data_IF_438654514250
#
_entry.id   IF_438654514250
#
_cell.length_a   1.000
_cell.length_b   1.000
_cell.length_c   1.000
_cell.angle_alpha   90.00
_cell.angle_beta   90.00
_cell.angle_gamma   90.00
#
_symmetry.space_group_name_H-M   'P 1'
#
loop_
_entity.id
_entity.type
_entity.pdbx_description
1 polymer ?
#
# COMPACT_ATOMS: atom_id res chain seq x y z
N UNK A 1 -11.53 -11.10 -0.61
CA UNK A 1 -10.94 -12.24 0.05
C UNK A 1 -9.77 -12.91 -0.88
N UNK A 2 -8.74 -12.40 -1.09
CA UNK A 2 -7.35 -13.15 -1.48
C UNK A 2 -7.62 -14.81 -1.26
N UNK A 3 -7.62 -15.68 -2.11
CA UNK A 3 -6.97 -17.17 -1.76
C UNK A 3 -6.10 -17.26 -1.34
N UNK A 4 -6.05 -17.85 0.52
CA UNK A 4 -4.79 -17.63 1.01
C UNK A 4 -3.93 -18.71 0.03
N UNK A 5 -2.70 -18.52 -0.55
CA UNK A 5 -1.68 -18.71 -0.77
C UNK A 5 -1.23 -19.83 -0.34
N UNK A 6 -1.99 -21.21 0.27
CA UNK A 6 -1.04 -22.32 0.39
C UNK A 6 0.21 -22.94 0.34
N UNK A 7 1.40 -22.12 1.00
CA UNK A 7 2.75 -23.13 0.84
C UNK A 7 3.20 -24.02 1.85
N UNK A 8 2.77 -25.21 0.82
CA UNK A 8 3.12 -26.59 1.12
C UNK A 8 4.99 -26.96 2.15
N UNK A 9 4.72 -26.93 3.25
CA UNK A 9 6.32 -27.20 3.46
C UNK A 9 7.01 -28.48 2.94
N UNK A 10 7.81 -28.30 1.59
CA UNK A 10 8.50 -29.54 1.12
C UNK A 10 9.34 -30.05 2.00
N UNK A 11 9.07 -31.29 2.39
CA UNK A 11 10.24 -31.99 3.26
C UNK A 11 11.63 -32.24 2.54
N UNK A 12 12.36 -31.33 1.70
CA UNK A 12 12.86 -30.87 0.48
C UNK A 12 14.28 -30.43 1.66
N UNK A 13 15.65 -31.08 1.63
CA UNK A 13 16.82 -30.57 1.95
C UNK A 13 17.42 -29.09 2.24
N UNK A 14 17.77 -29.41 3.60
CA UNK A 14 18.44 -27.88 3.39
C UNK A 14 19.82 -27.93 2.93
N UNK A 15 20.03 -28.22 1.80
CA UNK A 15 21.38 -28.79 0.61
C UNK A 15 21.19 -28.68 -0.78
N UNK A 16 21.43 -28.04 -1.57
CA UNK A 16 21.43 -28.13 -2.82
C UNK A 16 22.70 -29.14 -3.45
N UNK A 17 22.73 -29.92 -4.31
CA UNK A 17 23.46 -31.13 -4.70
C UNK A 17 23.99 -30.75 -6.13
N UNK A 18 24.78 -30.45 -6.62
CA UNK A 18 25.09 -29.85 -7.50
C UNK A 18 25.15 -31.60 -8.88
N UNK A 19 24.57 -31.21 -9.85
CA UNK A 19 25.59 -32.16 -11.15
C UNK A 19 26.27 -32.54 -10.66
N UNK A 20 27.20 -32.22 -10.71
CA UNK A 20 29.08 -32.49 -10.92
C UNK A 20 29.09 -33.23 -9.21
N UNK A 21 28.41 -33.44 -8.32
CA UNK A 21 28.67 -34.43 -7.78
C UNK A 21 28.16 -36.18 -8.31
N UNK A 22 27.44 -36.02 -9.16
CA UNK A 22 27.20 -37.28 -9.71
C UNK A 22 28.68 -37.26 -10.86
N UNK A 23 29.08 -36.33 -11.58
CA UNK A 23 29.82 -36.61 -12.11
C UNK A 23 31.21 -36.84 -11.31
N UNK A 24 31.29 -36.35 -10.33
CA UNK A 24 32.57 -37.24 -9.68
C UNK A 24 32.30 -38.72 -9.06
N UNK A 25 31.22 -38.92 -9.00
CA UNK A 25 30.37 -40.70 -8.38
C UNK A 25 31.41 -41.85 -9.94
N UNK A 26 30.81 -40.81 -11.04
CA UNK A 26 31.12 -41.28 -12.48
C UNK A 26 32.46 -41.22 -12.68
N UNK A 27 33.24 -40.22 -12.42
CA UNK A 27 34.66 -40.38 -12.72
C UNK A 27 35.42 -41.16 -11.59
N UNK A 28 35.20 -41.92 -10.99
CA UNK A 28 35.59 -42.43 -9.86
C UNK A 28 35.52 -44.06 -10.28
N UNK A 29 34.10 -44.24 -10.93
CA UNK A 29 33.74 -45.56 -10.82
C UNK A 29 34.25 -46.10 -12.72
N UNK A 30 34.59 -45.07 -13.62
CA UNK A 30 35.26 -45.14 -14.49
C UNK A 30 36.55 -44.77 -15.05
N UNK A 31 36.98 -44.80 -13.64
CA UNK A 31 38.97 -44.71 -13.17
C UNK A 31 39.41 -43.52 -14.23
N UNK A 32 38.42 -42.72 -14.06
CA UNK A 32 39.06 -41.51 -15.10
C UNK A 32 39.24 -39.92 -14.57
N UNK A 33 40.17 -39.36 -15.24
CA UNK A 33 40.23 -37.89 -14.52
C UNK A 33 39.37 -36.60 -14.91
N UNK A 34 39.26 -35.58 -14.70
CA UNK A 34 38.68 -34.51 -14.86
C UNK A 34 39.00 -33.80 -16.21
N UNK A 35 40.44 -34.22 -16.30
CA UNK A 35 41.07 -33.69 -17.33
C UNK A 35 40.71 -33.96 -18.82
N UNK A 36 40.69 -35.25 -18.63
CA UNK A 36 40.09 -36.63 -19.49
C UNK A 36 38.86 -36.38 -19.90
N UNK A 37 37.83 -36.36 -19.02
CA UNK A 37 36.18 -36.09 -19.30
C UNK A 37 36.31 -34.66 -19.76
N UNK A 38 36.99 -33.90 -19.93
CA UNK A 38 36.91 -32.44 -20.11
C UNK A 38 37.83 -32.33 -21.98
N UNK A 39 38.53 -33.20 -22.17
CA UNK A 39 38.74 -33.77 -23.48
C UNK A 39 37.56 -34.29 -24.25
N UNK A 40 36.94 -35.39 -23.53
CA UNK A 40 36.05 -36.34 -24.01
C UNK A 40 34.84 -35.23 -24.73
N UNK A 41 34.54 -34.69 -23.50
CA UNK A 41 32.91 -33.64 -23.80
C UNK A 41 33.56 -32.70 -25.02
N UNK A 42 34.76 -31.85 -25.21
CA UNK A 42 35.09 -31.15 -26.05
C UNK A 42 34.97 -29.42 -24.98
N UNK A 43 35.47 -29.73 -23.79
CA UNK A 43 35.51 -28.68 -23.17
C UNK A 43 36.68 -28.35 -22.26
N UNK A 44 37.21 -26.85 -21.67
CA UNK A 44 37.66 -26.77 -21.21
C UNK A 44 38.30 -27.05 -20.02
N UNK A 45 39.43 -27.89 -19.62
CA UNK A 45 39.39 -27.90 -17.87
C UNK A 45 38.75 -27.11 -17.14
N UNK A 46 39.38 -25.63 -17.69
CA UNK A 46 38.17 -24.84 -16.61
C UNK A 46 36.38 -24.75 -16.34
N UNK A 47 36.00 -25.03 -17.43
CA UNK A 47 34.90 -24.93 -18.12
C UNK A 47 34.21 -26.37 -16.98
N UNK A 48 34.46 -27.27 -17.44
CA UNK A 48 34.66 -28.43 -16.64
C UNK A 48 34.49 -28.80 -14.92
N UNK A 49 35.36 -27.76 -14.49
CA UNK A 49 35.52 -28.13 -13.18
C UNK A 49 34.83 -26.59 -12.35
N UNK A 50 34.21 -25.82 -13.19
CA UNK A 50 32.68 -24.77 -12.91
C UNK A 50 31.89 -25.52 -12.90
N UNK A 51 31.40 -26.28 -14.08
CA UNK A 51 30.26 -26.66 -14.37
C UNK A 51 30.27 -28.41 -12.69
N UNK A 52 31.18 -29.34 -12.66
CA UNK A 52 31.45 -29.82 -11.21
C UNK A 52 31.51 -29.12 -10.01
N UNK A 53 31.88 -27.54 -9.76
CA UNK A 53 31.28 -26.80 -8.89
C UNK A 53 30.39 -26.45 -8.69
N UNK A 54 29.27 -26.52 -9.75
CA UNK A 54 27.58 -26.04 -10.18
C UNK A 54 27.76 -24.35 -9.91
N UNK A 55 29.30 -23.68 -10.59
CA UNK A 55 28.90 -22.69 -10.96
C UNK A 55 28.82 -22.01 -12.01
N UNK A 56 28.03 -23.25 -13.29
CA UNK A 56 27.94 -22.92 -14.27
C UNK A 56 26.81 -23.82 -14.99
N UNK A 57 25.99 -23.77 -15.64
CA UNK A 57 24.97 -24.13 -15.74
C UNK A 57 25.57 -25.66 -16.37
N UNK A 58 24.80 -26.93 -16.53
CA UNK A 58 24.87 -28.14 -17.11
C UNK A 58 24.10 -27.59 -18.52
N UNK A 59 24.33 -27.08 -19.46
CA UNK A 59 23.57 -27.14 -20.75
C UNK A 59 22.90 -28.37 -21.38
N UNK A 60 21.80 -28.27 -22.19
CA UNK A 60 21.52 -29.40 -22.46
C UNK A 60 22.30 -30.69 -23.59
N UNK A 61 23.54 -29.44 -24.42
CA UNK A 61 24.27 -29.87 -24.91
C UNK A 61 25.41 -30.93 -24.43
N UNK A 62 25.73 -30.26 -23.26
CA UNK A 62 26.92 -30.61 -22.04
C UNK A 62 25.90 -32.12 -21.70
N UNK A 63 24.63 -32.39 -20.93
CA UNK A 63 24.03 -33.17 -20.88
C UNK A 63 23.95 -34.18 -22.25
N UNK A 64 23.69 -34.44 -23.91
CA UNK A 64 23.96 -34.76 -24.41
C UNK A 64 25.56 -35.53 -24.79
N UNK A 65 26.47 -34.60 -24.71
CA UNK A 65 27.71 -35.23 -24.87
C UNK A 65 28.08 -36.15 -23.76
N UNK A 66 27.57 -36.25 -22.40
CA UNK A 66 28.00 -36.73 -21.04
C UNK A 66 27.03 -38.26 -21.24
N UNK A 67 25.86 -37.92 -21.87
CA UNK A 67 25.61 -39.36 -22.38
C UNK A 67 26.48 -40.04 -23.12
N UNK A 68 26.78 -39.73 -23.95
CA UNK A 68 27.81 -40.31 -25.05
C UNK A 68 28.66 -40.83 -24.24
N UNK A 69 29.42 -40.60 -23.23
CA UNK A 69 30.66 -40.86 -22.47
C UNK A 69 30.31 -41.41 -20.99
N UNK A 70 29.31 -41.46 -20.34
CA UNK A 70 28.73 -41.67 -19.48
C UNK A 70 28.07 -43.04 -19.36
N UNK A 71 27.16 -42.89 -20.42
CA UNK A 71 26.07 -43.83 -20.94
C UNK A 71 24.42 -43.44 -20.28
N UNK A 72 25.08 -42.43 -19.00
CA UNK A 72 23.82 -42.13 -18.61
C UNK A 72 23.12 -40.98 -19.55
N UNK A 73 21.83 -41.63 -19.60
CA UNK A 73 20.55 -40.76 -20.52
C UNK A 73 20.57 -39.06 -20.29
N UNK A 74 20.82 -37.78 -21.14
CA UNK A 74 20.56 -36.65 -21.15
C UNK A 74 19.76 -36.46 -20.33
N UNK A 75 18.57 -36.60 -20.25
CA UNK A 75 17.25 -36.41 -19.68
C UNK A 75 17.44 -36.57 -18.19
N UNK A 76 18.32 -37.57 -17.69
CA UNK A 76 18.57 -37.35 -16.46
C UNK A 76 19.90 -36.68 -16.04
N UNK A 77 20.77 -35.97 -16.32
CA UNK A 77 21.56 -34.93 -16.28
C UNK A 77 20.74 -33.61 -16.52
N UNK A 78 19.50 -33.79 -17.03
CA UNK A 78 18.95 -32.26 -17.38
C UNK A 78 17.79 -32.12 -15.99
N UNK A 79 17.61 -33.06 -15.61
CA UNK A 79 16.83 -33.38 -14.42
C UNK A 79 17.75 -32.45 -13.05
N UNK A 80 18.71 -33.36 -12.63
CA UNK A 80 19.75 -32.92 -11.95
C UNK A 80 20.09 -31.51 -11.75
N UNK A 81 20.45 -31.24 -13.02
CA UNK A 81 20.93 -29.30 -13.36
C UNK A 81 19.20 -28.70 -12.50
N UNK A 82 18.21 -29.02 -13.05
CA UNK A 82 16.56 -28.87 -12.90
C UNK A 82 16.69 -28.77 -11.31
N UNK A 83 17.15 -29.84 -10.71
CA UNK A 83 16.85 -29.91 -9.27
C UNK A 83 17.47 -29.24 -8.73
N UNK A 84 18.61 -28.98 -8.51
CA UNK A 84 19.80 -28.54 -7.96
C UNK A 84 19.58 -26.76 -8.24
N UNK A 85 19.03 -26.32 -9.53
CA UNK A 85 18.73 -24.98 -9.61
C UNK A 85 17.64 -24.50 -8.84
N UNK A 86 16.50 -25.51 -9.18
CA UNK A 86 15.54 -24.80 -8.06
C UNK A 86 15.34 -25.14 -6.58
N UNK A 87 16.58 -26.23 -6.44
CA UNK A 87 16.75 -26.20 -4.93
C UNK A 87 17.80 -24.69 -4.48
N UNK A 88 18.54 -24.37 -4.79
CA UNK A 88 19.42 -23.23 -4.53
C UNK A 88 18.57 -21.77 -5.04
N UNK A 89 17.98 -21.79 -5.74
CA UNK A 89 16.58 -20.97 -5.49
C UNK A 89 16.20 -20.84 -4.37
N UNK A 90 15.32 -21.99 -4.04
CA UNK A 90 14.74 -22.55 -2.70
C UNK A 90 15.17 -21.69 -1.48
N UNK A 91 16.67 -22.34 -1.30
CA UNK A 91 17.62 -21.71 -0.21
C UNK A 91 17.72 -20.43 -0.14
N UNK A 92 18.12 -19.73 -1.00
CA UNK A 92 18.25 -18.41 -1.32
C UNK A 92 16.89 -17.22 -0.95
N UNK A 93 15.40 -17.73 -1.38
CA UNK A 93 14.33 -17.25 -0.94
C UNK A 93 14.27 -17.13 0.61
N UNK A 94 14.69 -18.66 1.01
CA UNK A 94 14.23 -19.34 2.44
C UNK A 94 15.02 -18.02 3.52
N UNK A 95 16.31 -17.78 2.87
CA UNK A 95 17.42 -16.68 3.48
C UNK A 95 17.06 -15.76 3.17
N UNK A 96 16.22 -14.99 2.38
CA UNK A 96 15.85 -13.72 2.34
C UNK A 96 14.70 -13.75 3.06
N UNK A 97 13.88 -14.48 3.46
CA UNK A 97 12.70 -14.38 4.18
C UNK A 97 13.19 -14.43 5.86
N UNK A 98 14.28 -15.14 5.97
CA UNK A 98 14.43 -15.12 7.42
C UNK A 98 14.88 -13.84 7.74
N UNK A 99 15.72 -13.21 7.03
CA UNK A 99 16.45 -11.68 6.81
C UNK A 99 15.69 -10.98 7.00
N UNK A 100 13.97 -11.04 6.63
CA UNK A 100 12.85 -9.91 6.49
C UNK A 100 12.14 -10.44 7.52
N UNK A 101 12.25 -11.43 8.77
CA UNK A 101 11.60 -11.40 9.77
C UNK A 101 11.86 -10.43 11.02
N UNK A 102 12.38 -9.21 11.23
CA UNK A 102 12.22 -8.14 12.04
C UNK A 102 11.57 -7.54 11.62
N UNK A 103 11.15 -7.29 10.56
CA UNK A 103 9.95 -6.33 9.30
C UNK A 103 8.84 -6.67 10.11
N UNK A 104 8.40 -7.59 10.92
CA UNK A 104 6.95 -8.20 10.97
C UNK A 104 6.42 -7.06 12.27
N UNK A 105 7.44 -6.70 13.00
CA UNK A 105 7.24 -5.74 14.12
C UNK A 105 7.44 -4.18 14.04
N UNK A 106 7.54 -3.62 12.74
CA UNK A 106 7.77 -2.44 12.03
C UNK A 106 5.46 -2.56 11.31
N UNK A 107 5.03 -3.35 11.43
CA UNK A 107 3.42 -3.67 10.23
C UNK A 107 3.04 -3.75 11.43
N UNK A 108 1.65 -3.70 11.47
CA UNK A 108 0.61 -3.95 12.61
C UNK A 108 -0.06 -5.19 11.97
N UNK A 109 0.55 -6.48 11.94
CA UNK A 109 0.45 -7.85 11.58
C UNK A 109 -0.64 -8.32 12.28
N UNK A 110 -0.58 -8.44 13.98
CA UNK A 110 -2.02 -8.70 14.28
C UNK A 110 -3.47 -8.16 14.55
N UNK A 111 -3.18 -6.73 13.82
CA UNK A 111 -4.63 -6.03 13.38
C UNK A 111 -5.42 -6.13 11.95
N UNK A 112 -4.07 -6.51 10.56
CA UNK A 112 -4.25 -7.03 9.80
C UNK A 112 -5.60 -8.60 9.87
N UNK A 113 -4.61 -9.02 10.90
CA UNK A 113 -5.15 -10.66 10.88
C UNK A 113 -6.64 -10.30 11.44
N UNK A 114 -6.70 -9.43 12.60
CA UNK A 114 -7.90 -9.42 13.10
C UNK A 114 -8.95 -8.92 12.70
N UNK A 115 -8.70 -7.88 11.43
CA UNK A 115 -9.41 -7.75 10.68
C UNK A 115 -10.05 -8.44 9.64
N UNK A 116 -9.50 -9.60 9.46
CA UNK A 116 -9.36 -10.48 7.99
C UNK A 116 -8.52 -10.19 6.84
N UNK A 117 -7.79 -9.26 6.58
CA UNK A 117 -7.25 -9.09 5.62
C UNK A 117 -6.03 -9.93 5.42
N UNK A 118 -5.46 -10.35 6.53
CA UNK A 118 -4.10 -11.35 6.50
C UNK A 118 -5.01 -12.43 7.19
N UNK A 119 -4.75 -14.15 6.16
CA UNK A 119 -5.31 -15.22 7.35
C UNK A 119 -4.84 -15.53 8.24
N UNK A 120 -5.67 -16.15 9.25
CA UNK A 120 -5.47 -16.79 10.67
C UNK A 120 -3.88 -17.77 10.70
N UNK A 121 -4.19 -18.28 10.04
CA UNK A 121 -3.09 -19.35 9.69
C UNK A 121 -2.30 -19.34 8.11
N UNK A 122 -1.34 -19.68 7.82
CA UNK A 122 0.25 -20.33 9.13
C UNK A 122 0.43 -18.88 10.15
N UNK A 123 0.55 -19.04 11.16
CA UNK A 123 1.58 -18.09 12.04
C UNK A 123 2.90 -17.79 12.07
N UNK A 124 3.43 -18.73 11.37
CA UNK A 124 5.38 -18.93 11.96
C UNK A 124 5.48 -17.79 10.81
N UNK A 125 6.60 -17.12 11.58
CA UNK A 125 7.20 -15.94 10.87
C UNK A 125 7.93 -15.72 9.65
N UNK A 126 8.40 -16.49 8.77
CA UNK A 126 8.44 -16.56 7.19
C UNK A 126 7.44 -16.64 6.47
N UNK A 127 6.13 -17.29 6.92
CA UNK A 127 4.91 -17.50 6.52
C UNK A 127 4.00 -15.92 6.26
N UNK A 128 4.80 -15.18 7.64
CA UNK A 128 3.62 -14.10 7.96
C UNK A 128 4.65 -12.60 6.78
N UNK A 129 5.98 -13.11 6.99
CA UNK A 129 6.82 -12.00 5.83
C UNK A 129 6.18 -12.42 4.31
N UNK A 130 6.01 -13.65 4.41
CA UNK A 130 5.29 -13.87 2.60
C UNK A 130 4.10 -13.31 1.88
N UNK A 131 3.43 -13.55 3.45
CA UNK A 131 1.93 -13.12 3.50
C UNK A 131 1.86 -11.55 3.52
N UNK A 132 2.55 -10.51 4.48
CA UNK A 132 3.00 -9.37 3.90
C UNK A 132 3.24 -9.11 2.43
N UNK A 133 4.15 -9.52 2.01
CA UNK A 133 4.90 -9.46 0.50
C UNK A 133 3.47 -9.45 0.00
N UNK A 134 2.91 -10.54 -0.17
CA UNK A 134 2.05 -10.96 -1.30
C UNK A 134 0.59 -9.45 -0.74
N UNK A 135 0.16 -9.49 0.45
CA UNK A 135 -0.68 -8.45 0.63
C UNK A 135 -0.31 -7.37 0.33
N UNK A 136 0.66 -6.42 0.25
CA UNK A 136 1.33 -5.27 -0.46
C UNK A 136 2.33 -5.50 -1.75
N UNK A 137 1.94 -6.64 -2.53
CA UNK A 137 1.90 -6.92 -3.87
C UNK A 137 3.56 -6.71 -4.88
N UNK A 138 4.33 -7.04 -3.56
CA UNK A 138 5.73 -7.19 -3.85
C UNK A 138 6.32 -8.35 -3.43
N UNK A 139 7.55 -7.89 -4.36
CA UNK A 139 8.77 -9.50 -4.47
C UNK A 139 9.34 -9.32 -3.06
N UNK A 140 10.40 -8.35 -2.60
CA UNK A 140 11.22 -8.22 -2.06
C UNK A 140 10.72 -6.86 -0.95
N UNK A 141 11.32 -6.65 0.50
CA UNK A 141 10.85 -6.00 1.45
C UNK A 141 11.82 -4.47 0.91
N UNK A 142 12.54 -4.46 0.03
CA UNK A 142 13.62 -3.48 -0.07
C UNK A 142 12.54 -2.59 -1.25
N UNK A 143 12.04 -3.56 -2.49
CA UNK A 143 10.78 -3.22 -3.02
C UNK A 143 9.63 -2.31 -1.85
N UNK A 144 9.61 -2.95 -0.76
CA UNK A 144 8.23 -2.43 0.04
C UNK A 144 9.09 -0.87 1.01
N UNK A 145 10.01 -0.95 1.11
CA UNK A 145 10.54 -0.11 1.59
C UNK A 145 11.04 1.46 0.64
N UNK A 146 11.09 1.33 -1.04
CA UNK A 146 10.92 1.80 -1.85
C UNK A 146 9.77 2.73 -1.75
N UNK A 147 8.85 1.52 -1.89
CA UNK A 147 7.18 2.21 -2.62
C UNK A 147 6.17 2.42 -1.40
N UNK A 148 6.76 2.06 -0.55
CA UNK A 148 5.05 2.51 0.93
C UNK A 148 6.31 3.22 1.95
N UNK A 149 7.41 2.49 2.28
CA UNK A 149 8.14 3.48 3.65
C UNK A 149 8.79 4.56 3.24
N UNK A 150 9.10 4.81 2.35
CA UNK A 150 9.66 6.45 1.87
C UNK A 150 8.35 7.36 2.03
N UNK A 151 7.34 7.30 1.13
CA UNK A 151 5.99 7.91 1.28
C UNK A 151 5.19 7.77 2.67
N UNK A 152 5.42 6.43 3.56
CA UNK A 152 4.64 7.05 4.70
C UNK A 152 5.60 7.74 6.12
N UNK A 153 6.63 7.84 5.18
CA UNK A 153 7.82 8.68 6.22
C UNK A 153 7.53 10.14 6.07
N UNK A 154 7.37 10.97 5.19
CA UNK A 154 6.24 11.77 5.01
C UNK A 154 5.13 12.30 5.88
N UNK A 155 4.08 11.57 5.57
CA UNK A 155 3.63 11.18 7.20
C UNK A 155 3.50 11.39 8.09
N UNK A 156 4.91 10.71 9.05
CA UNK A 156 5.59 11.29 9.78
C UNK A 156 6.16 12.73 10.41
N UNK A 157 6.61 13.31 9.25
CA UNK A 157 6.85 14.83 9.67
C UNK A 157 6.19 15.41 10.56
N UNK A 158 5.10 15.78 9.97
CA UNK A 158 4.11 16.27 10.81
C UNK A 158 3.55 15.73 11.86
N UNK A 159 3.76 14.38 12.56
CA UNK A 159 3.53 14.41 14.20
C UNK A 159 4.72 12.90 14.44
N UNK A 160 5.89 13.68 14.40
CA UNK A 160 6.92 12.44 14.45
C UNK A 160 7.22 11.62 15.61
N UNK A 161 6.48 11.80 16.66
CA UNK A 161 6.39 10.95 17.71
C UNK A 161 5.05 10.13 17.84
N UNK A 162 4.47 10.17 17.07
CA UNK A 162 3.38 8.90 17.62
C UNK A 162 2.77 8.07 15.91
N UNK A 163 2.89 8.48 14.82
CA UNK A 163 2.92 7.93 13.47
C UNK A 163 4.18 6.41 13.28
N UNK A 164 3.33 5.47 12.87
CA UNK A 164 4.56 4.20 12.24
C UNK A 164 4.11 4.13 11.20
N UNK A 165 4.89 3.91 10.27
CA UNK A 165 5.06 3.95 9.08
C UNK A 165 4.26 3.15 8.34
N UNK A 166 4.54 1.72 9.16
CA UNK A 166 3.85 0.80 8.40
C UNK A 166 2.68 0.26 8.98
N UNK A 167 2.19 1.47 9.87
CA UNK A 167 0.45 1.75 9.55
C UNK A 167 0.48 2.21 9.18
N UNK A 168 0.57 3.46 8.56
CA UNK A 168 0.64 4.29 7.39
C UNK A 168 0.50 3.22 6.06
N UNK A 169 1.76 2.56 5.51
CA UNK A 169 1.75 2.01 4.69
C UNK A 169 0.55 0.61 4.35
N UNK A 170 0.40 0.42 5.70
CA UNK A 170 -0.85 -0.71 5.41
C UNK A 170 -1.76 -0.21 5.09
N UNK A 171 -2.87 0.84 5.55
CA UNK A 171 -3.64 1.75 5.40
C UNK A 171 -3.81 2.15 4.02
N UNK A 172 -2.91 2.69 3.39
CA UNK A 172 -2.75 3.45 2.27
C UNK A 172 -2.79 2.16 1.06
N UNK A 173 -2.30 0.94 1.40
CA UNK A 173 -2.14 -0.55 0.48
C UNK A 173 -3.66 -0.88 0.43
N UNK A 174 -4.86 -0.69 1.92
CA UNK A 174 -5.74 -1.39 1.73
C UNK A 174 -6.98 -0.23 0.79
N UNK A 175 -6.49 1.34 0.68
CA UNK A 175 -7.06 2.34 -0.06
C UNK A 175 -6.65 2.06 -1.55
N UNK A 176 -5.77 1.36 -1.88
CA UNK A 176 -5.28 1.22 -3.17
C UNK A 176 -5.97 -0.37 -3.66
N UNK A 177 -6.49 -1.23 -2.72
CA UNK A 177 -6.93 -2.36 -3.52
C UNK A 177 -8.45 -2.03 -3.54
N UNK A 178 -9.31 -1.45 -2.68
CA UNK A 178 -9.61 -0.91 -2.50
C UNK A 178 -10.70 -0.08 -3.70
N UNK A 179 -9.95 0.55 -4.25
CA UNK A 179 -10.30 1.76 -5.69
C UNK A 179 -10.18 1.18 -6.24
N UNK A 180 -9.29 -0.12 -6.79
CA UNK A 180 -9.19 -0.67 -8.12
C UNK A 180 -10.33 -1.19 -8.69
N UNK A 181 -11.44 -1.68 -7.53
CA UNK A 181 -12.40 -2.11 -8.05
C UNK A 181 -13.63 -1.60 -8.06
N UNK A 182 -13.55 -0.08 -7.85
CA UNK A 182 -14.26 1.41 -8.09
C UNK A 182 -14.39 1.54 -9.94
N UNK A 183 -15.61 1.35 -10.30
CA UNK A 183 -15.66 1.61 -11.39
C UNK A 183 -15.69 3.34 -11.86
N UNK A 184 -14.62 4.60 -12.40
CA UNK A 184 -14.88 5.57 -12.97
C UNK A 184 -15.07 5.85 -14.18
N UNK A 185 -15.47 7.37 -14.79
CA UNK A 185 -15.28 8.02 -15.49
C UNK A 185 -14.05 8.63 -15.99
N UNK A 186 -13.27 8.95 -16.97
CA UNK A 186 -11.76 9.61 -16.99
C UNK A 186 -12.36 10.99 -16.19
N UNK A 187 -10.87 11.21 -15.63
CA UNK A 187 -10.58 12.55 -14.59
C UNK A 187 -10.90 14.04 -15.40
N UNK A 188 -11.96 14.57 -15.28
CA UNK A 188 -12.13 15.80 -15.19
C UNK A 188 -12.47 16.96 -14.44
N UNK A 189 -10.71 17.47 -14.09
CA UNK A 189 -11.11 18.36 -13.07
C UNK A 189 -11.82 19.70 -13.33
N UNK A 190 -12.87 20.37 -14.13
CA UNK A 190 -13.23 21.07 -14.58
C UNK A 190 -14.68 20.63 -14.29
N UNK A 191 -15.11 19.65 -14.63
CA UNK A 191 -16.39 19.07 -14.18
C UNK A 191 -16.42 18.73 -12.31
N UNK A 192 -15.26 18.00 -12.25
CA UNK A 192 -15.41 18.24 -10.53
C UNK A 192 -15.76 19.30 -9.85
N UNK A 193 -15.17 20.69 -10.33
CA UNK A 193 -15.35 21.69 -9.76
C UNK A 193 -16.52 22.28 -9.72
N UNK A 194 -17.20 22.13 -10.66
CA UNK A 194 -18.71 22.19 -11.35
C UNK A 194 -19.72 21.35 -9.95
N UNK A 195 -19.33 20.88 -9.81
CA UNK A 195 -19.54 19.64 -8.45
C UNK A 195 -19.22 19.90 -7.39
N UNK A 196 -18.76 20.90 -6.96
CA UNK A 196 -18.47 21.48 -5.44
C UNK A 196 -19.53 22.06 -4.80
N UNK A 197 -20.05 22.72 -5.58
CA UNK A 197 -21.44 23.28 -4.93
C UNK A 197 -22.99 21.89 -4.19
N UNK A 198 -22.82 20.86 -5.19
CA UNK A 198 -23.22 20.11 -4.69
C UNK A 198 -22.69 19.17 -3.95
N UNK A 199 -21.24 19.10 -3.96
CA UNK A 199 -21.35 17.91 -2.87
C UNK A 199 -21.13 18.97 -1.29
N UNK A 200 -20.87 20.16 -1.52
CA UNK A 200 -21.03 20.79 -0.32
C UNK A 200 -22.12 20.83 0.41
N UNK A 201 -23.40 21.02 -0.24
CA UNK A 201 -24.79 20.88 0.28
C UNK A 201 -24.97 19.31 1.07
N UNK A 202 -24.14 18.47 0.43
CA UNK A 202 -24.44 17.27 1.34
C UNK A 202 -23.66 16.99 2.85
N UNK A 203 -23.18 18.22 3.19
CA UNK A 203 -22.18 18.46 4.64
C UNK A 203 -23.86 18.25 5.57
N UNK A 204 -25.14 18.28 5.16
CA UNK A 204 -26.63 18.85 6.06
C UNK A 204 -27.09 17.33 5.14
N UNK A 205 -26.94 16.18 4.73
CA UNK A 205 -27.16 15.21 4.37
C UNK A 205 -27.05 14.12 5.81
N UNK A 206 -27.80 12.75 6.27
CA UNK A 206 -27.15 11.73 6.72
C UNK A 206 -26.11 11.50 6.08
N UNK A 207 -25.12 10.69 7.12
CA UNK A 207 -23.41 10.61 6.70
C UNK A 207 -23.68 9.71 6.52
N UNK A 208 -24.05 8.28 5.81
CA UNK A 208 -24.36 7.19 5.30
C UNK A 208 -25.14 7.31 3.38
N UNK A 209 -26.16 8.44 3.48
CA UNK A 209 -26.57 8.59 2.35
C UNK A 209 -25.13 9.99 1.48
N UNK A 210 -25.25 10.78 2.36
CA UNK A 210 -23.85 11.65 1.92
C UNK A 210 -22.71 10.82 1.15
N UNK A 211 -22.63 9.71 2.25
CA UNK A 211 -21.00 9.27 1.44
C UNK A 211 -21.51 8.06 0.45
N UNK A 212 -22.53 8.03 -0.03
CA UNK A 212 -22.85 7.02 -1.02
C UNK A 212 -23.23 8.01 -2.15
N UNK A 213 -23.50 9.68 -2.00
CA UNK A 213 -23.52 10.58 -3.23
C UNK A 213 -22.29 10.83 -3.50
N UNK A 214 -21.56 10.76 -2.27
CA UNK A 214 -20.23 11.58 -2.79
C UNK A 214 -19.20 10.45 -3.69
N UNK A 215 -19.36 8.97 -3.51
CA UNK A 215 -18.88 8.13 -3.89
C UNK A 215 -19.36 8.17 -5.95
N UNK A 216 -20.62 8.25 -5.78
CA UNK A 216 -20.99 8.46 -6.71
C UNK A 216 -20.74 9.85 -7.61
N UNK A 217 -20.68 10.75 -7.10
CA UNK A 217 -20.34 11.84 -7.83
C UNK A 217 -18.57 12.19 -8.01
N UNK A 218 -17.83 11.73 -7.09
CA UNK A 218 -16.30 11.42 -7.29
C UNK A 218 -16.35 10.50 -8.42
N UNK A 219 -16.74 9.51 -8.41
CA UNK A 219 -16.59 8.32 -9.42
C UNK A 219 -16.80 9.29 -10.82
N UNK A 220 -17.85 9.81 -10.93
CA UNK A 220 -18.38 10.43 -12.48
C UNK A 220 -17.45 11.14 -13.12
N UNK A 221 -16.54 11.86 -11.54
CA UNK A 221 -15.25 12.71 -12.38
C UNK A 221 -13.78 12.12 -12.47
N UNK A 222 -13.58 10.61 -12.44
CA UNK A 222 -12.51 10.40 -12.39
C UNK A 222 -12.02 9.59 -10.77
N UNK A 223 -12.55 10.21 -9.82
CA UNK A 223 -12.36 9.97 -8.54
C UNK A 223 -12.60 8.99 -7.73
N UNK A 224 -11.83 7.73 -7.47
CA UNK A 224 -12.48 6.60 -6.78
C UNK A 224 -12.13 6.78 -5.29
N UNK A 225 -13.18 7.63 -4.59
CA UNK A 225 -13.35 7.31 -2.94
C UNK A 225 -13.50 5.85 -2.73
N UNK A 226 -12.58 6.47 -1.32
CA UNK A 226 -12.78 5.13 -0.19
C UNK A 226 -12.59 5.81 1.34
N UNK A 227 -13.40 4.72 2.13
CA UNK A 227 -13.35 5.11 3.65
C UNK A 227 -12.32 3.57 3.69
N UNK A 228 -11.79 3.95 4.60
CA UNK A 228 -10.78 2.45 5.52
C UNK A 228 -10.02 3.40 6.71
N UNK A 229 -10.68 2.63 7.88
CA UNK A 229 -10.31 2.95 9.18
C UNK A 229 -9.14 3.03 9.43
N UNK A 230 -8.55 4.07 9.80
CA UNK A 230 -7.41 3.79 10.02
C UNK A 230 -6.81 2.82 11.38
N UNK A 231 -5.25 3.13 10.72
CA UNK A 231 -4.48 1.49 11.60
C UNK A 231 -4.23 2.26 13.03
N UNK A 232 -4.30 1.37 14.08
CA UNK A 232 -3.46 2.12 15.54
C UNK A 232 -2.01 2.52 15.00
N UNK A 233 -1.56 3.76 15.45
CA UNK A 233 -0.53 4.47 15.38
C UNK A 233 0.07 4.98 13.71
N UNK A 234 -0.90 4.99 13.18
CA UNK A 234 -1.41 5.28 11.63
C UNK A 234 -1.42 7.33 11.75
N UNK A 235 -2.72 7.76 12.07
CA UNK A 235 -2.63 8.68 12.89
C UNK A 235 -3.12 9.51 11.66
N UNK A 236 -3.44 9.27 10.32
CA UNK A 236 -3.55 10.24 8.97
C UNK A 236 -5.36 10.18 8.80
N UNK A 237 -5.49 11.21 8.12
CA UNK A 237 -7.15 11.82 7.86
C UNK A 237 -7.23 11.44 6.95
N UNK A 238 -6.27 11.65 5.48
CA UNK A 238 -6.86 11.77 4.16
C UNK A 238 -5.44 11.23 3.54
N UNK A 239 -5.82 10.73 1.89
CA UNK A 239 -4.41 10.29 1.10
C UNK A 239 -4.64 10.48 -0.71
N UNK A 240 -4.39 11.25 -1.25
CA UNK A 240 -4.82 11.30 -3.02
C UNK A 240 -3.89 11.16 -3.85
N UNK A 241 -4.05 9.78 -4.19
CA UNK A 241 -2.98 8.69 -4.96
C UNK A 241 -3.62 8.94 -6.22
N UNK A 242 -2.92 9.80 -7.48
CA UNK A 242 -3.20 8.88 -9.11
C UNK A 242 -3.12 7.69 -8.85
N UNK A 243 -3.58 6.95 -9.84
CA UNK A 243 -3.80 5.80 -10.11
C UNK A 243 -3.25 5.46 -11.30
N UNK A 244 -3.77 6.56 -12.57
CA UNK A 244 -3.29 6.49 -13.97
C UNK A 244 -3.24 7.82 -14.12
N UNK A 245 -3.34 8.03 -15.21
CA UNK A 245 -3.62 9.39 -16.31
C UNK A 245 -4.91 10.17 -16.01
N UNK A 246 -5.80 9.33 -15.88
CA UNK A 246 -7.75 9.41 -15.50
C UNK A 246 -7.81 9.07 -14.44
N UNK A 247 -7.37 8.53 -13.23
CA UNK A 247 -8.26 7.98 -12.53
C UNK A 247 -7.32 8.43 -10.94
N UNK A 248 -8.15 8.58 -9.90
CA UNK A 248 -7.59 9.02 -8.77
C UNK A 248 -8.03 8.70 -7.58
N UNK A 249 -7.33 7.91 -6.62
CA UNK A 249 -7.69 7.83 -5.45
C UNK A 249 -8.13 8.46 -4.40
N UNK A 250 -9.42 8.82 -3.56
CA UNK A 250 -9.20 9.69 -2.14
C UNK A 250 -9.28 8.56 -1.36
N UNK A 251 -8.48 8.73 -0.46
CA UNK A 251 -8.76 7.85 0.91
C UNK A 251 -9.04 8.37 1.83
N UNK A 252 -10.00 8.09 2.34
CA UNK A 252 -10.19 8.85 3.88
C UNK A 252 -10.44 7.86 5.19
N UNK A 253 -9.51 8.78 6.20
CA UNK A 253 -9.50 7.73 7.43
C UNK A 253 -10.58 7.13 8.47
N UNK A 254 -11.69 8.47 8.77
CA UNK A 254 -12.65 8.52 9.07
C UNK A 254 -12.01 8.79 11.12
N UNK A 255 -10.65 9.31 10.86
CA UNK A 255 -9.97 9.39 12.15
C UNK A 255 -10.82 11.28 13.08
N UNK A 256 -11.32 11.09 14.04
CA UNK A 256 -12.19 11.31 15.23
C UNK A 256 -13.14 11.45 14.75
N UNK A 257 -14.27 10.58 14.06
CA UNK A 257 -15.29 10.58 13.73
C UNK A 257 -16.42 11.62 14.09
N UNK A 258 -16.18 12.65 13.64
CA UNK A 258 -16.96 13.41 13.59
C UNK A 258 -16.99 14.50 12.61
N UNK A 259 -18.87 14.82 11.78
CA UNK A 259 -18.44 14.98 10.56
C UNK A 259 -17.88 16.78 10.16
N UNK A 260 -17.31 17.72 11.11
CA UNK A 260 -16.83 18.79 10.73
C UNK A 260 -15.67 17.95 10.30
N UNK A 261 -14.57 17.38 10.96
CA UNK A 261 -13.45 16.69 10.52
C UNK A 261 -13.30 15.89 8.94
N UNK A 262 -14.55 15.35 9.17
CA UNK A 262 -14.59 14.26 7.95
C UNK A 262 -14.75 15.66 6.43
N UNK A 263 -15.67 16.16 6.54
CA UNK A 263 -15.89 17.11 5.70
C UNK A 263 -14.49 18.28 5.13
N UNK A 264 -14.17 18.79 6.47
CA UNK A 264 -12.92 19.29 6.01
C UNK A 264 -12.18 18.35 5.55
N UNK A 265 -11.27 17.34 5.40
CA UNK A 265 -10.60 16.32 5.28
C UNK A 265 -10.76 15.98 3.76
N UNK A 266 -12.40 15.67 3.32
CA UNK A 266 -12.64 15.56 2.40
C UNK A 266 -12.52 16.46 1.21
N UNK A 267 -12.36 17.92 1.51
CA UNK A 267 -12.82 19.41 0.30
C UNK A 267 -11.27 19.23 0.50
N UNK A 268 -10.35 19.57 1.67
CA UNK A 268 -8.60 19.74 1.53
C UNK A 268 -7.98 18.85 0.23
N UNK A 269 -8.55 17.00 0.38
CA UNK A 269 -7.90 16.12 -0.78
C UNK A 269 -8.58 16.73 -1.66
N UNK A 270 -9.63 16.98 -2.14
CA UNK A 270 -10.28 17.72 -3.23
C UNK A 270 -9.43 18.95 -3.81
N UNK A 271 -9.11 19.51 -2.96
CA UNK A 271 -8.34 21.10 -2.86
C UNK A 271 -6.58 20.54 -3.90
N UNK A 272 -5.99 19.09 -2.79
CA UNK A 272 -5.17 18.42 -3.62
C UNK A 272 -5.01 18.02 -4.96
N UNK A 273 -6.71 17.33 -5.34
CA UNK A 273 -6.65 16.69 -6.37
C UNK A 273 -6.65 18.22 -7.69
N UNK A 274 -7.40 19.21 -7.41
CA UNK A 274 -8.08 20.22 -8.48
C UNK A 274 -6.82 21.32 -8.66
N UNK A 275 -5.61 21.65 -7.49
CA UNK A 275 -4.97 22.57 -7.64
C UNK A 275 -3.26 22.25 -8.11
N UNK A 276 -2.78 20.97 -7.60
CA UNK A 276 -1.63 20.48 -7.51
C UNK A 276 -1.29 19.12 -8.70
N UNK A 277 -2.74 18.88 -9.52
CA UNK A 277 -2.31 17.97 -10.08
C UNK A 277 -1.47 16.57 -10.39
N UNK A 278 -1.44 15.82 -11.79
CA UNK A 278 -0.79 14.56 -11.90
C UNK A 278 0.36 14.30 -11.50
N UNK A 279 1.38 15.35 -10.92
CA UNK A 279 2.78 15.36 -11.08
C UNK A 279 3.25 14.26 -10.12
N UNK A 280 3.13 14.02 -8.95
CA UNK A 280 3.99 13.06 -8.13
C UNK A 280 2.49 11.93 -7.66
N UNK A 281 2.66 11.33 -7.33
CA UNK A 281 2.14 10.09 -6.34
C UNK A 281 2.02 10.77 -4.96
N UNK A 282 0.45 11.69 -4.62
CA UNK A 282 0.78 12.80 -3.34
C UNK A 282 -0.34 11.42 -2.65
N UNK A 283 0.51 10.74 -1.70
CA UNK A 283 0.46 10.38 -0.28
C UNK A 283 0.48 11.09 0.67
N UNK A 284 -0.34 12.27 1.09
CA UNK A 284 -0.39 13.41 2.01
C UNK A 284 0.61 13.11 2.52
N UNK A 285 1.84 14.43 2.47
CA UNK A 285 3.24 14.40 2.40
C UNK A 285 3.51 14.82 4.48
N UNK A 286 2.06 14.35 4.90
CA UNK A 286 2.14 15.11 6.32
C UNK A 286 2.92 16.41 6.57
N UNK A 287 2.55 17.27 5.91
CA UNK A 287 3.38 18.48 5.03
C UNK A 287 4.07 18.74 6.68
N UNK A 288 5.36 18.66 5.69
CA UNK A 288 6.23 20.03 6.74
C UNK A 288 5.71 21.30 6.66
N UNK A 289 5.52 21.92 7.66
CA UNK A 289 4.28 22.89 7.63
C UNK A 289 4.78 24.25 6.85
N UNK A 290 6.10 23.70 6.12
CA UNK A 290 6.92 25.03 5.04
C UNK A 290 6.42 24.60 3.50
N UNK A 291 5.28 23.46 3.38
CA UNK A 291 4.74 23.12 2.13
C UNK A 291 3.94 24.10 1.88
N UNK A 292 3.93 24.74 1.04
CA UNK A 292 2.94 25.91 0.60
C UNK A 292 1.64 25.23 0.08
N UNK A 293 1.93 23.93 -0.94
CA UNK A 293 0.45 23.36 -0.77
C UNK A 293 -0.61 22.79 0.24
N UNK A 294 -0.43 22.59 1.01
CA UNK A 294 -0.99 22.29 2.34
C UNK A 294 -1.56 23.46 2.89
N UNK A 295 -1.20 24.54 2.88
CA UNK A 295 -1.95 25.77 2.97
C UNK A 295 -3.12 26.68 1.90
N UNK A 296 -2.58 25.79 1.21
CA UNK A 296 -3.37 25.89 -0.36
C UNK A 296 -4.54 25.13 -0.03
N UNK A 297 -4.97 23.88 0.02
CA UNK A 297 -5.34 23.06 0.18
C UNK A 297 -6.55 23.13 0.94
N UNK A 298 -5.36 24.07 2.65
CA UNK A 298 -6.59 24.06 3.96
C UNK A 298 -7.66 25.32 3.51
N UNK A 299 -6.94 26.31 2.69
CA UNK A 299 -7.78 27.76 2.37
C UNK A 299 -9.15 26.88 1.68
N UNK A 300 -8.20 26.48 -0.13
CA UNK A 300 -9.33 25.66 -0.70
C UNK A 300 -10.88 24.76 0.54
N UNK A 301 -10.34 24.34 1.73
CA UNK A 301 -11.33 23.81 2.27
C UNK A 301 -12.15 24.60 2.99
N UNK A 302 -11.57 25.08 3.59
CA UNK A 302 -12.35 26.52 4.53
C UNK A 302 -13.17 27.47 3.71
N UNK A 303 -12.85 27.86 2.68
CA UNK A 303 -13.42 29.18 1.74
C UNK A 303 -14.39 28.10 0.96
N UNK A 304 -14.38 26.61 0.49
CA UNK A 304 -15.87 26.61 0.01
C UNK A 304 -16.17 25.99 0.99
N UNK A 305 -16.04 25.54 2.26
CA UNK A 305 -17.07 25.05 3.64
C UNK A 305 -17.94 26.75 3.72
N UNK A 306 -17.13 27.12 4.65
CA UNK A 306 -17.60 28.83 4.70
C UNK A 306 -16.94 29.93 3.88
N UNK A 307 -17.62 30.06 2.73
CA UNK A 307 -17.41 31.43 1.94
C UNK A 307 -16.87 32.68 2.86
N UNK A 308 -15.59 33.51 2.54
CA UNK A 308 -15.36 34.38 2.91
C UNK A 308 -15.67 36.12 3.62
N UNK A 309 -17.01 36.08 2.70
CA UNK A 309 -18.37 36.42 2.68
C UNK A 309 -19.10 36.30 4.10
N UNK A 310 -19.01 35.58 4.51
CA UNK A 310 -19.28 35.47 6.23
C UNK A 310 -18.58 35.03 7.17
N UNK A 311 -17.10 35.42 6.96
CA UNK A 311 -16.46 35.72 8.03
C UNK A 311 -16.20 36.61 9.08
N UNK A 312 -17.26 37.73 8.63
CA UNK A 312 -17.48 38.54 9.71
C UNK A 312 -18.75 38.10 10.86
N UNK A 313 -19.43 37.76 9.74
CA UNK A 313 -20.71 37.05 10.30
C UNK A 313 -20.31 35.60 11.18
N UNK A 314 -19.47 35.22 10.99
CA UNK A 314 -18.58 34.12 12.18
C UNK A 314 -18.81 34.44 13.55
N UNK A 315 -17.57 35.53 13.02
CA UNK A 315 -17.00 36.02 14.62
C UNK A 315 -18.33 36.39 15.64
N UNK A 316 -19.48 36.64 15.23
CA UNK A 316 -20.52 36.97 15.67
C UNK A 316 -21.55 36.33 16.23
N UNK A 317 -21.02 34.73 16.56
CA UNK A 317 -21.52 33.47 16.70
C UNK A 317 -20.86 33.26 18.38
N UNK A 318 -22.11 33.21 19.08
CA UNK A 318 -21.78 33.40 20.62
C UNK A 318 -22.38 32.23 21.04
N UNK A 319 -23.30 31.27 20.44
CA UNK A 319 -24.26 29.89 21.24
C UNK A 319 -24.56 29.07 19.72
N UNK A 320 -24.72 27.88 20.42
CA UNK A 320 -25.13 26.61 19.52
C UNK A 320 -26.14 26.77 18.92
N UNK A 321 -27.37 27.22 19.45
CA UNK A 321 -28.61 27.68 18.50
C UNK A 321 -27.93 29.12 17.88
N UNK A 322 -27.40 29.85 17.87
CA UNK A 322 -26.71 30.79 16.73
C UNK A 322 -25.99 30.50 15.72
N UNK A 323 -25.21 29.13 16.07
CA UNK A 323 -24.62 28.34 15.09
C UNK A 323 -25.68 27.58 14.25
N UNK A 324 -26.29 27.02 14.56
CA UNK A 324 -26.98 25.90 13.87
C UNK A 324 -27.79 26.74 12.78
N UNK A 325 -28.53 28.35 13.41
CA UNK A 325 -29.36 29.20 12.44
C UNK A 325 -28.46 29.81 11.34
N UNK A 326 -27.09 29.94 11.75
CA UNK A 326 -26.16 30.40 10.45
C UNK A 326 -25.47 29.29 9.64
N UNK A 327 -25.72 27.83 10.52
CA UNK A 327 -25.11 26.77 9.41
C UNK A 327 -26.23 26.26 8.06
N UNK A 328 -27.59 26.43 8.77
CA UNK A 328 -29.11 26.46 7.97
C UNK A 328 -28.85 27.71 7.10
N UNK A 329 -28.85 28.54 7.36
CA UNK A 329 -28.79 29.72 6.58
C UNK A 329 -27.59 30.12 5.28
N UNK A 330 -26.11 29.24 5.43
CA UNK A 330 -25.37 28.83 4.09
C UNK A 330 -25.18 27.50 3.55
N UNK A 331 -26.10 27.10 4.13
CA UNK A 331 -26.31 25.26 3.52
C UNK A 331 -25.43 24.41 4.02
N UNK A 332 -24.90 24.23 5.16
CA UNK A 332 -23.79 23.26 5.82
C UNK A 332 -24.14 22.73 7.02
N UNK A 333 -23.27 21.52 7.55
CA UNK A 333 -23.92 20.84 9.08
C UNK A 333 -23.33 22.30 10.17
N UNK A 334 -24.22 22.31 10.99
CA UNK A 334 -24.12 22.89 12.18
C UNK A 334 -22.53 22.29 13.05
N UNK A 335 -22.03 21.37 12.50
CA UNK A 335 -20.78 20.62 13.27
C UNK A 335 -19.80 21.70 12.29
N UNK A 336 -19.43 21.74 11.36
CA UNK A 336 -18.61 22.35 10.45
C UNK A 336 -18.41 23.75 10.96
N UNK A 337 -19.59 24.61 11.04
CA UNK A 337 -19.83 25.86 11.89
C UNK A 337 -18.78 25.97 13.12
N UNK A 338 -18.99 24.64 13.71
CA UNK A 338 -18.77 24.83 15.19
C UNK A 338 -17.06 24.32 15.24
N UNK A 339 -16.61 23.38 13.83
CA UNK A 339 -15.09 23.43 13.90
C UNK A 339 -14.33 24.09 13.35
N UNK A 340 -15.02 24.79 12.95
CA UNK A 340 -14.40 26.42 12.33
C UNK A 340 -14.29 27.78 13.69
N UNK A 341 -15.25 27.35 14.28
CA UNK A 341 -15.43 28.40 15.50
C UNK A 341 -13.92 28.30 16.35
N UNK A 342 -13.96 26.48 16.62
CA UNK A 342 -13.02 26.34 17.45
C UNK A 342 -11.59 26.25 16.78
N UNK A 343 -11.86 25.92 15.77
CA UNK A 343 -10.24 26.21 14.58
C UNK A 343 -9.70 27.17 15.12
N UNK A 344 -10.47 28.48 14.44
CA UNK A 344 -9.85 29.87 14.44
C UNK A 344 -9.74 30.59 16.17
N UNK A 345 -10.12 29.92 16.88
CA UNK A 345 -9.93 30.01 18.72
C UNK A 345 -11.41 30.88 18.87
N UNK A 346 -12.27 31.06 18.01
CA UNK A 346 -13.24 31.92 18.78
C UNK A 346 -14.62 31.38 19.81
N UNK A 347 -14.43 29.74 19.66
CA UNK A 347 -15.01 29.16 20.54
C UNK A 347 -13.99 28.12 21.05
N UNK A 348 -13.97 27.74 22.83
CA UNK A 348 -12.74 26.96 23.29
C UNK A 348 -12.87 25.23 22.66
N UNK A 349 -12.27 24.71 22.75
CA UNK A 349 -12.19 23.38 22.27
C UNK A 349 -13.44 22.51 23.07
N UNK A 350 -13.82 22.00 22.76
CA UNK A 350 -14.85 20.97 23.13
C UNK A 350 -16.27 21.65 23.41
N UNK A 351 -16.54 23.10 22.96
CA UNK A 351 -17.68 23.83 23.10
C UNK A 351 -18.49 24.08 21.82
N UNK A 352 -19.39 23.63 21.86
CA UNK A 352 -20.41 23.37 20.92
C UNK A 352 -20.78 21.73 20.24
N UNK A 353 -19.73 20.66 20.55
CA UNK A 353 -19.57 19.70 20.15
C UNK A 353 -20.67 18.64 20.25
N UNK A 354 -21.49 19.41 20.65
CA UNK A 354 -23.29 18.55 20.65
C UNK A 354 -23.84 18.78 19.11
N UNK A 355 -22.95 19.87 18.74
CA UNK A 355 -23.19 20.30 17.26
C UNK A 355 -22.62 19.38 16.31
N UNK A 356 -21.53 18.54 16.34
CA UNK A 356 -20.84 17.66 15.43
C UNK A 356 -21.66 16.48 15.41
N UNK A 357 -21.69 16.00 14.46
CA UNK A 357 -22.43 14.80 14.18
C UNK A 357 -21.35 13.41 14.24
N UNK A 358 -21.60 12.42 14.88
CA UNK A 358 -20.48 11.11 14.85
C UNK A 358 -20.63 10.37 13.59
N UNK A 359 -19.80 10.01 12.79
CA UNK A 359 -19.92 9.72 11.79
C UNK A 359 -19.01 8.25 11.57
N UNK A 360 -19.93 6.93 11.47
CA UNK A 360 -19.33 5.66 11.82
C UNK A 360 -20.09 5.33 10.45
N UNK A 361 -19.03 4.51 9.46
CA UNK A 361 -18.69 4.70 7.72
C UNK A 361 -18.55 3.39 8.01
N UNK A 362 -19.12 2.16 7.13
CA UNK A 362 -18.86 1.08 6.94
C UNK A 362 -17.50 1.19 5.70
N UNK A 363 -16.38 0.17 6.37
CA UNK A 363 -14.70 0.33 5.62
C UNK A 363 -15.32 -0.47 4.24
N UNK A 364 -15.21 -0.14 3.22
CA UNK A 364 -15.50 -1.02 1.96
C UNK A 364 -14.59 -2.09 1.68
N UNK A 365 -14.56 -3.14 2.39
CA UNK A 365 -13.04 -3.90 2.55
C UNK A 365 -13.92 -5.36 3.18
#
# INVERSE_FOLDING_TARGET
>A
MMPATEFHPSGAPDYAVPPGETIREYLDELGMTQRELATRLGLSAKHLNRLVQGLVPLSHEIAQRLELVTGMPARLWNRLEADYRSALQRLRLEKELLEAVPWLDEIPVRELVVRGILPEEPTDDISRVQQLLAFFGVAHLATWRELYERPAAAFRRAEPSVTRPGAVAAWLRLGELAARDIECGPFDGPGLRRALPRLRRLTSQPPELAASMMRDVCARYGVAMVFVREFDGARVSGATRWVSGDKVTLLLSLRRRTDDHLWFTFFHEIGHILLHGKGDTWIDDGGSADDPREGEADRFACDLLIPEEHSSRLRTITSPDSARAFAHEIGVSPGIVAGRLQHDGIWPAGYGDDLKERVDLETGL
#
